data_IF_598008356746
#
_entry.id   IF_598008356746
#
_cell.length_a   1.000
_cell.length_b   1.000
_cell.length_c   1.000
_cell.angle_alpha   90.00
_cell.angle_beta   90.00
_cell.angle_gamma   90.00
#
_symmetry.space_group_name_H-M   'P 1'
#
loop_
_entity.id
_entity.type
_entity.pdbx_description
1 polymer ?
#
# COMPACT_ATOMS: atom_id res chain seq x y z
N UNK A 1 4.36 -3.39 -31.69
CA UNK A 1 4.69 -3.32 -30.87
C UNK A 1 5.70 -2.79 -30.49
N UNK A 2 4.87 -1.80 -28.96
CA UNK A 2 5.50 -0.94 -28.69
C UNK A 2 6.47 -1.29 -27.65
N UNK A 3 7.93 -0.63 -27.96
CA UNK A 3 8.82 -1.38 -26.98
C UNK A 3 8.46 -0.22 -25.63
N UNK A 4 8.64 -0.80 -24.39
CA UNK A 4 8.30 -0.60 -23.03
C UNK A 4 9.42 0.56 -23.03
N UNK A 5 9.72 1.53 -22.75
CA UNK A 5 10.83 2.13 -22.82
C UNK A 5 11.23 2.32 -21.53
N UNK A 6 12.55 2.29 -21.21
CA UNK A 6 13.24 1.80 -19.73
C UNK A 6 12.94 2.87 -18.67
N UNK A 7 12.23 4.14 -19.17
CA UNK A 7 11.85 4.80 -18.47
C UNK A 7 10.82 5.06 -17.68
N UNK A 8 9.38 4.07 -17.81
CA UNK A 8 8.36 4.10 -17.21
C UNK A 8 8.42 3.01 -16.29
N UNK A 9 9.64 2.46 -15.28
CA UNK A 9 9.22 2.03 -13.72
C UNK A 9 9.17 2.92 -13.00
N UNK A 10 8.90 2.43 -12.11
CA UNK A 10 9.18 3.06 -10.53
C UNK A 10 10.55 2.77 -9.88
N UNK A 11 11.19 3.62 -9.97
CA UNK A 11 12.50 4.41 -9.18
C UNK A 11 12.59 3.39 -7.81
N UNK A 12 11.13 2.94 -7.24
CA UNK A 12 11.75 2.50 -6.13
C UNK A 12 11.78 1.05 -5.77
N UNK A 13 11.03 0.22 -6.57
CA UNK A 13 10.41 -1.09 -7.12
C UNK A 13 10.75 -1.50 -8.51
N UNK A 14 10.87 -0.83 -9.06
CA UNK A 14 11.43 -0.92 -10.52
C UNK A 14 10.59 -1.55 -11.61
N UNK A 15 9.26 -2.17 -10.57
CA UNK A 15 7.76 -2.55 -11.45
C UNK A 15 7.24 -1.35 -12.29
N UNK A 16 6.61 -1.83 -13.43
CA UNK A 16 6.19 -0.75 -14.37
C UNK A 16 5.36 0.67 -13.74
N UNK A 17 5.07 1.92 -14.02
CA UNK A 17 4.41 2.73 -13.63
C UNK A 17 3.06 2.87 -14.42
N UNK A 18 2.00 2.15 -13.85
CA UNK A 18 0.62 2.11 -14.42
C UNK A 18 -0.17 3.42 -13.47
N UNK A 19 -0.13 3.48 -12.01
CA UNK A 19 -0.21 4.31 -11.36
C UNK A 19 0.53 4.80 -10.33
N UNK A 20 0.58 6.38 -10.34
CA UNK A 20 1.59 6.67 -9.17
C UNK A 20 1.09 7.90 -8.11
N UNK A 21 1.51 8.11 -7.37
CA UNK A 21 0.75 8.78 -5.94
C UNK A 21 1.78 10.17 -5.88
N UNK A 22 1.06 11.61 -6.24
CA UNK A 22 2.21 12.50 -6.22
C UNK A 22 1.94 13.55 -5.09
N UNK A 23 2.75 13.96 -4.95
CA UNK A 23 2.39 14.99 -3.11
C UNK A 23 2.68 16.53 -3.60
N UNK A 24 2.46 17.60 -2.93
CA UNK A 24 2.29 18.25 -3.19
C UNK A 24 3.69 18.89 -3.65
N UNK A 25 5.03 18.55 -4.15
CA UNK A 25 6.31 18.57 -4.56
C UNK A 25 6.06 18.42 -6.50
N UNK A 26 4.88 17.57 -6.49
CA UNK A 26 4.91 16.99 -8.04
C UNK A 26 5.75 15.97 -8.77
N UNK A 27 6.61 15.12 -7.54
CA UNK A 27 7.10 14.26 -8.10
C UNK A 27 6.03 12.58 -8.42
N UNK A 28 6.08 12.20 -9.86
CA UNK A 28 5.58 11.00 -10.34
C UNK A 28 6.33 9.58 -10.37
N UNK A 29 7.43 9.77 -10.32
CA UNK A 29 8.32 8.66 -10.58
C UNK A 29 8.18 7.20 -9.94
N UNK A 30 7.52 7.43 -8.54
CA UNK A 30 6.77 6.18 -8.05
C UNK A 30 5.59 5.55 -8.24
N UNK A 31 5.89 4.59 -8.36
CA UNK A 31 4.17 3.65 -8.02
C UNK A 31 3.19 3.67 -7.27
N UNK A 32 1.84 4.00 -7.20
CA UNK A 32 1.13 4.10 -6.34
C UNK A 32 1.47 2.63 -5.23
N UNK A 33 1.31 1.89 -5.53
CA UNK A 33 2.17 0.95 -4.29
C UNK A 33 2.66 1.05 -3.38
N UNK A 34 4.28 1.73 -3.58
CA UNK A 34 5.64 2.49 -3.05
C UNK A 34 5.02 3.44 -2.34
N UNK A 35 4.21 4.36 -2.72
CA UNK A 35 3.81 5.65 -2.15
C UNK A 35 2.48 4.82 -1.31
N UNK A 36 1.59 4.35 -1.12
CA UNK A 36 1.29 3.67 -0.34
C UNK A 36 1.60 3.08 0.67
N UNK A 37 2.72 2.09 0.50
CA UNK A 37 3.89 1.36 1.69
C UNK A 37 4.71 2.51 2.37
N UNK A 38 5.11 3.34 1.94
CA UNK A 38 5.61 4.31 2.99
C UNK A 38 4.70 5.09 3.48
N UNK A 39 3.78 5.32 3.34
CA UNK A 39 2.59 6.06 4.37
C UNK A 39 2.10 5.24 5.11
N UNK A 40 1.72 4.12 4.93
CA UNK A 40 0.78 2.69 5.72
C UNK A 40 1.55 1.79 6.58
N UNK A 41 2.80 1.14 5.93
CA UNK A 41 3.70 0.60 6.56
C UNK A 41 4.55 1.44 7.41
N UNK A 42 5.23 2.31 6.56
CA UNK A 42 6.41 2.55 7.08
C UNK A 42 6.58 3.78 8.15
N UNK A 43 4.89 4.66 7.78
CA UNK A 43 4.68 5.62 8.44
C UNK A 43 5.55 7.15 8.37
N UNK A 44 5.41 7.02 6.88
CA UNK A 44 6.26 8.59 6.32
C UNK A 44 5.54 8.95 5.36
N UNK A 45 5.47 10.07 5.93
CA UNK A 45 4.56 11.11 4.35
C UNK A 45 5.49 11.95 3.93
N UNK A 46 6.56 11.98 3.83
CA UNK A 46 7.34 12.50 2.87
C UNK A 46 7.81 11.79 1.63
N UNK A 47 8.33 12.98 0.46
CA UNK A 47 8.47 12.29 -0.64
C UNK A 47 9.39 11.40 -0.62
N UNK A 48 10.20 9.97 -1.38
CA UNK A 48 10.81 9.81 -0.81
C UNK A 48 12.08 9.81 -1.91
N UNK A 49 11.77 10.92 -2.67
CA UNK A 49 12.33 11.45 -3.93
C UNK A 49 13.47 13.26 -3.14
N UNK A 50 12.47 13.83 -2.72
CA UNK A 50 13.08 14.92 -2.36
C UNK A 50 13.05 15.11 -0.77
N UNK A 51 12.42 14.05 -0.28
CA UNK A 51 12.00 14.65 1.39
C UNK A 51 11.22 15.50 1.98
N UNK A 52 10.20 16.19 0.61
CA UNK A 52 9.25 17.03 1.50
C UNK A 52 7.94 16.38 2.15
N UNK A 53 7.85 16.96 3.27
CA UNK A 53 6.44 16.46 3.63
C UNK A 53 5.33 16.80 2.87
N UNK A 54 4.26 15.80 2.79
CA UNK A 54 2.96 15.98 2.04
C UNK A 54 2.15 15.60 2.80
N UNK A 55 0.75 16.13 3.50
CA UNK A 55 0.26 15.93 4.22
C UNK A 55 -0.93 15.08 3.53
N UNK A 56 -1.15 15.32 2.11
CA UNK A 56 -2.09 14.82 1.43
C UNK A 56 -1.27 14.13 -0.17
N UNK A 57 -1.47 12.84 -0.49
CA UNK A 57 -1.01 12.55 -2.14
C UNK A 57 -2.46 12.70 -2.73
N UNK A 58 -2.43 12.91 -4.22
CA UNK A 58 -3.28 12.23 -4.50
C UNK A 58 -2.80 11.20 -6.07
N UNK A 59 -3.39 10.39 -5.86
CA UNK A 59 -3.63 8.99 -6.97
C UNK A 59 -4.25 8.85 -8.64
N UNK A 60 -3.41 9.07 -9.33
CA UNK A 60 -3.85 8.97 -10.60
C UNK A 60 -3.21 8.04 -11.18
N UNK A 61 -3.93 7.57 -12.74
CA UNK A 61 -3.25 6.93 -13.83
C UNK A 61 -1.31 7.54 -14.14
N UNK A 62 -0.33 6.84 -15.09
CA UNK A 62 0.35 7.32 -14.81
C UNK A 62 0.38 7.14 -16.25
N UNK A 63 0.94 8.26 -17.26
CA UNK A 63 0.70 8.56 -18.35
C UNK A 63 2.06 9.38 -19.21
N UNK A 64 3.39 9.11 -18.66
CA UNK A 64 4.23 9.76 -18.89
C UNK A 64 4.22 11.61 -18.67
N UNK A 65 4.36 12.38 -19.40
CA UNK A 65 4.45 12.96 -19.47
C UNK A 65 3.49 13.81 -19.30
N UNK A 66 2.14 13.14 -19.88
CA UNK A 66 0.68 13.44 -19.88
C UNK A 66 0.07 13.18 -18.64
N UNK A 67 0.93 12.70 -17.98
CA UNK A 67 0.00 12.30 -16.29
C UNK A 67 -0.71 13.67 -16.05
N UNK A 68 -1.56 12.73 -15.16
CA UNK A 68 -2.33 14.39 -14.27
C UNK A 68 -1.73 14.85 -13.20
N UNK A 69 -1.86 16.04 -12.79
CA UNK A 69 -1.42 16.84 -11.91
C UNK A 69 -2.10 17.75 -11.10
N UNK A 70 -1.93 17.94 -9.81
CA UNK A 70 -2.68 18.84 -8.88
C UNK A 70 -1.57 19.40 -8.67
N UNK A 71 -1.41 21.02 -9.02
CA UNK A 71 -0.90 22.24 -8.70
C UNK A 71 -0.92 22.21 -7.11
N UNK A 72 0.42 22.55 -6.52
CA UNK A 72 0.76 22.50 -5.07
C UNK A 72 -0.99 23.51 -4.57
N UNK A 73 -0.93 24.53 -4.97
CA UNK A 73 -1.95 25.73 -4.59
C UNK A 73 -3.18 25.06 -4.13
N UNK A 74 -3.57 23.94 -5.30
CA UNK A 74 -5.06 23.21 -4.96
C UNK A 74 -5.33 22.22 -4.17
N UNK A 75 -3.88 21.57 -3.76
CA UNK A 75 -3.61 20.60 -2.53
C UNK A 75 -4.66 21.36 -1.62
N UNK A 76 -4.53 21.83 -1.07
CA UNK A 76 -5.93 22.31 0.37
C UNK A 76 -7.20 21.55 -0.12
N UNK A 77 -7.66 22.05 -1.32
CA UNK A 77 -9.27 22.03 -2.18
C UNK A 77 -9.23 20.65 -2.11
N UNK A 78 -8.42 19.36 -2.17
CA UNK A 78 -8.48 18.38 -2.70
C UNK A 78 -9.76 17.35 -1.65
N UNK A 79 -9.79 17.69 -0.57
CA UNK A 79 -11.06 17.53 0.63
C UNK A 79 -12.23 18.03 0.14
N UNK A 80 -12.60 18.83 -0.45
CA UNK A 80 -13.68 19.45 -0.12
C UNK A 80 -14.12 19.19 -2.06
N UNK A 81 -13.21 18.94 -3.05
CA UNK A 81 -13.15 17.90 -4.11
C UNK A 81 -13.77 16.87 -4.12
N UNK A 82 -12.72 16.02 -2.74
CA UNK A 82 -13.81 14.34 -2.64
C UNK A 82 -14.99 14.66 -1.93
N UNK A 83 -15.54 15.79 -0.91
CA UNK A 83 -16.73 15.83 -0.69
C UNK A 83 -17.84 15.88 -1.50
N UNK A 84 -17.48 16.36 -2.63
CA UNK A 84 -18.42 16.52 -3.71
C UNK A 84 -18.58 15.31 -4.55
N UNK A 85 -17.73 14.27 -4.52
CA UNK A 85 -17.73 13.20 -5.22
C UNK A 85 -17.00 13.04 -6.16
N UNK A 86 -16.13 13.96 -6.58
CA UNK A 86 -14.79 13.97 -7.54
C UNK A 86 -14.20 13.11 -7.19
N UNK A 87 -13.55 12.72 -6.22
CA UNK A 87 -12.61 11.67 -5.64
C UNK A 87 -12.77 10.86 -4.32
N UNK A 88 -12.03 9.69 -4.84
CA UNK A 88 -12.64 8.74 -3.62
C UNK A 88 -11.16 9.14 -2.37
N UNK A 89 -11.97 9.33 -1.18
CA UNK A 89 -10.96 9.63 0.10
C UNK A 89 -10.37 8.26 0.67
N UNK A 90 -8.99 7.80 0.83
CA UNK A 90 -8.21 6.97 1.43
C UNK A 90 -7.40 7.49 2.96
N UNK A 91 -8.03 6.75 3.53
CA UNK A 91 -7.81 7.72 4.35
C UNK A 91 -6.55 6.57 5.36
N UNK A 92 -5.87 5.68 5.31
CA UNK A 92 -4.88 4.85 5.56
C UNK A 92 -3.53 5.50 4.71
N UNK A 93 -3.67 6.34 3.33
CA UNK A 93 -2.63 6.50 2.77
C UNK A 93 -2.74 7.89 2.71
N UNK A 94 -3.48 8.78 3.23
CA UNK A 94 -4.14 10.17 3.52
C UNK A 94 -4.59 10.51 1.93
N UNK A 95 -5.38 10.13 1.10
CA UNK A 95 -4.74 9.75 0.05
C UNK A 95 -5.98 10.45 -0.99
N UNK A 96 -6.15 10.94 -1.98
CA UNK A 96 -7.36 11.12 -3.26
C UNK A 96 -7.14 10.42 -4.21
N UNK A 97 -7.85 9.58 -4.88
CA UNK A 97 -7.97 9.01 -5.95
C UNK A 97 -8.74 9.42 -6.99
N UNK A 98 -8.48 9.54 -7.97
CA UNK A 98 -9.62 9.74 -9.05
C UNK A 98 -10.29 8.54 -9.81
N UNK A 99 -9.55 7.39 -10.04
CA UNK A 99 -9.80 6.31 -10.52
C UNK A 99 -10.90 5.15 -9.15
N UNK A 100 -11.95 4.95 -8.99
CA UNK A 100 -12.43 3.84 -7.97
C UNK A 100 -12.16 2.80 -8.08
N UNK A 101 -11.64 1.70 -9.15
CA UNK A 101 -11.06 0.68 -8.73
C UNK A 101 -9.51 0.55 -8.00
N UNK A 102 -8.76 1.50 -8.76
CA UNK A 102 -7.30 1.82 -8.03
C UNK A 102 -7.66 2.50 -6.33
N UNK A 103 -8.31 2.89 -6.13
CA UNK A 103 -8.64 3.26 -4.86
C UNK A 103 -9.04 2.02 -3.85
N UNK A 104 -10.07 1.09 -4.75
CA UNK A 104 -10.10 0.22 -4.07
C UNK A 104 -9.18 -0.72 -3.89
N UNK A 105 -8.59 -1.26 -4.71
CA UNK A 105 -7.38 -1.82 -4.60
C UNK A 105 -6.24 -1.37 -4.01
N UNK A 106 -5.79 -0.09 -3.90
CA UNK A 106 -4.78 0.23 -2.57
C UNK A 106 -5.81 0.39 -0.81
N UNK A 107 -6.70 0.70 -0.87
CA UNK A 107 -7.80 0.70 0.36
C UNK A 107 -7.36 -1.19 0.54
N UNK A 108 -7.89 -1.97 -0.19
CA UNK A 108 -6.96 -3.66 -0.14
C UNK A 108 -5.98 -3.86 0.49
N UNK A 109 -4.86 -3.23 0.29
CA UNK A 109 -3.34 -3.31 0.35
C UNK A 109 -3.40 -3.04 1.40
N UNK A 110 -4.17 -1.79 1.90
CA UNK A 110 -3.83 -1.13 3.00
C UNK A 110 -5.02 -1.65 4.57
N UNK A 111 -5.72 -2.55 4.13
CA UNK A 111 -6.62 -3.46 5.01
C UNK A 111 -5.96 -4.34 5.83
N UNK A 112 -6.37 -4.92 6.97
CA UNK A 112 -5.34 -5.80 7.73
C UNK A 112 -6.63 -7.12 6.59
N UNK A 113 -5.96 -7.47 5.70
CA UNK A 113 -6.83 -8.78 4.96
C UNK A 113 -5.31 -9.41 4.29
N UNK A 114 -5.44 -10.87 4.18
CA UNK A 114 -5.02 -12.22 3.88
C UNK A 114 -5.53 -12.79 2.78
N UNK A 115 -4.64 -13.50 1.41
CA UNK A 115 -5.07 -14.13 0.50
C UNK A 115 -6.11 -15.77 1.25
N UNK A 116 -5.29 -16.24 2.37
CA UNK A 116 -6.00 -17.33 2.71
C UNK A 116 -7.77 -16.83 3.82
N UNK A 117 -7.46 -15.70 4.09
CA UNK A 117 -8.84 -15.42 4.47
C UNK A 117 -9.90 -14.46 3.56
N UNK A 118 -9.45 -13.71 2.68
CA UNK A 118 -10.46 -13.32 0.93
C UNK A 118 -10.55 -14.30 0.24
N UNK A 119 -10.36 -15.81 0.56
CA UNK A 119 -10.63 -17.07 -0.41
C UNK A 119 -11.94 -17.56 0.52
N UNK A 120 -12.15 -17.41 1.98
CA UNK A 120 -13.35 -17.95 3.01
C UNK A 120 -14.26 -17.76 2.19
N UNK A 121 -15.46 -18.75 2.03
CA UNK A 121 -16.78 -18.65 1.34
C UNK A 121 -18.11 -18.18 2.81
N UNK A 122 -18.13 -16.78 2.68
CA UNK A 122 -19.21 -15.96 3.62
C UNK A 122 -17.84 -15.25 4.89
N UNK A 123 -16.75 -15.52 4.78
CA UNK A 123 -15.51 -14.96 6.17
C UNK A 123 -15.44 -13.47 5.74
N UNK A 124 -14.84 -13.48 6.92
CA UNK A 124 -14.72 -11.18 7.29
C UNK A 124 -13.62 -10.81 5.92
N UNK A 125 -13.97 -10.05 5.16
CA UNK A 125 -13.51 -9.76 4.15
C UNK A 125 -11.87 -8.84 4.22
N UNK A 126 -12.12 -8.36 5.16
CA UNK A 126 -11.36 -7.72 6.09
C UNK A 126 -11.34 -7.31 7.51
N UNK A 127 -9.94 -6.95 8.81
CA UNK A 127 -10.18 -6.75 10.25
C UNK A 127 -10.27 -5.62 10.46
N UNK A 128 -10.19 -5.09 11.32
CA UNK A 128 -10.08 -3.86 11.91
C UNK A 128 -8.72 -3.33 12.46
N UNK A 129 -8.36 -4.57 12.89
CA UNK A 129 -6.83 -4.02 13.35
C UNK A 129 -6.21 -5.57 13.03
N UNK A 130 -5.05 -5.27 13.55
CA UNK A 130 -3.90 -6.73 12.97
C UNK A 130 -3.86 -7.73 14.13
N UNK A 131 -4.38 -7.41 15.28
CA UNK A 131 -4.49 -7.93 16.17
C UNK A 131 -5.75 -9.05 16.29
N UNK A 132 -6.99 -8.21 15.55
CA UNK A 132 -8.11 -9.11 15.01
C UNK A 132 -7.90 -10.39 13.84
N UNK A 133 -6.87 -9.86 12.83
CA UNK A 133 -6.62 -10.69 12.16
C UNK A 133 -5.90 -11.94 12.92
N UNK A 134 -4.44 -11.28 13.57
CA UNK A 134 -3.96 -12.55 14.28
C UNK A 134 -4.56 -13.76 14.55
N UNK A 135 -5.97 -13.12 15.51
CA UNK A 135 -6.38 -14.13 16.62
C UNK A 135 -7.48 -14.65 15.38
N UNK A 136 -8.06 -14.11 14.49
CA UNK A 136 -8.33 -15.45 13.04
C UNK A 136 -7.80 -16.13 12.69
N UNK A 137 -6.30 -15.88 12.41
CA UNK A 137 -5.81 -16.77 11.65
C UNK A 137 -5.01 -17.92 12.52
N UNK A 138 -4.86 -17.84 13.81
CA UNK A 138 -4.58 -18.89 14.90
C UNK A 138 -6.11 -19.88 15.04
N UNK A 139 -7.50 -19.20 15.31
CA UNK A 139 -8.04 -19.59 15.87
C UNK A 139 -8.82 -20.88 14.75
N UNK A 140 -8.61 -20.17 13.36
CA UNK A 140 -9.65 -20.72 12.36
C UNK A 140 -8.48 -21.23 11.27
N UNK A 141 -7.28 -21.39 10.91
CA UNK A 141 -6.79 -21.27 9.88
C UNK A 141 -5.52 -22.08 10.64
N UNK A 142 -5.08 -22.14 11.77
CA UNK A 142 -3.83 -22.88 12.34
C UNK A 142 -2.59 -22.22 12.04
N UNK A 143 -2.78 -20.73 11.36
CA UNK A 143 -1.18 -20.59 11.07
C UNK A 143 -0.80 -19.28 11.87
N UNK A 144 0.17 -18.21 12.30
CA UNK A 144 0.78 -16.81 12.29
C UNK A 144 1.56 -16.48 12.13
N UNK A 145 1.97 -14.87 12.09
CA UNK A 145 2.95 -14.25 11.53
C UNK A 145 4.11 -14.73 12.70
N UNK A 146 5.33 -14.51 11.74
CA UNK A 146 6.76 -13.94 12.85
C UNK A 146 6.44 -13.03 13.56
N UNK A 147 6.32 -12.59 14.54
CA UNK A 147 6.34 -11.62 15.20
C UNK A 147 7.74 -10.57 14.52
N UNK A 148 8.61 -11.33 14.54
CA UNK A 148 9.84 -10.68 14.03
C UNK A 148 10.07 -9.50 12.74
N UNK A 149 9.61 -11.22 11.92
CA UNK A 149 9.56 -10.93 10.40
C UNK A 149 8.50 -9.36 9.94
N UNK A 150 7.15 -9.76 11.29
CA UNK A 150 6.13 -8.56 10.69
C UNK A 150 6.69 -6.88 11.73
N UNK A 151 7.85 -6.79 12.49
CA UNK A 151 8.22 -5.66 12.80
C UNK A 151 9.26 -5.23 11.88
N UNK A 152 10.34 -6.64 11.23
CA UNK A 152 11.37 -6.26 10.26
C UNK A 152 10.98 -5.42 8.74
N UNK A 153 10.09 -6.49 8.26
CA UNK A 153 10.08 -6.90 6.84
C UNK A 153 9.00 -5.96 6.46
N UNK A 154 9.29 -4.63 6.31
CA UNK A 154 8.23 -3.04 6.01
C UNK A 154 7.26 -3.81 4.70
N UNK A 155 6.94 -4.53 4.57
CA UNK A 155 5.32 -5.11 3.65
C UNK A 155 4.22 -4.80 4.12
N UNK A 156 2.86 -4.94 3.14
CA UNK A 156 1.95 -4.90 3.45
C UNK A 156 1.37 -5.87 4.23
N UNK A 157 0.21 -6.10 5.03
CA UNK A 157 0.22 -7.35 5.99
C UNK A 157 -0.26 -8.58 5.00
N UNK A 158 -1.00 -8.37 4.06
CA UNK A 158 -1.13 -9.37 2.88
C UNK A 158 0.11 -10.06 2.36
N UNK A 159 0.63 -8.96 1.92
CA UNK A 159 2.20 -9.90 1.98
C UNK A 159 3.23 -10.46 2.92
N UNK A 160 2.55 -10.69 4.27
CA UNK A 160 3.13 -10.82 5.22
C UNK A 160 3.33 -12.49 5.19
N UNK A 161 4.26 -13.87 5.39
CA UNK A 161 4.44 -14.92 5.45
C UNK A 161 3.40 -15.20 6.79
N UNK A 162 2.70 -16.65 6.65
CA UNK A 162 2.08 -17.01 7.74
C UNK A 162 2.75 -18.54 7.32
N UNK A 163 2.75 -19.03 8.94
CA UNK A 163 3.75 -19.96 9.16
C UNK A 163 2.49 -20.70 10.23
N UNK A 164 2.77 -22.11 10.07
CA UNK A 164 2.11 -23.16 10.96
C UNK A 164 3.19 -23.30 12.39
N UNK A 165 2.81 -23.49 13.56
CA UNK A 165 3.43 -23.77 14.94
C UNK A 165 4.57 -24.66 14.54
N UNK A 166 4.73 -25.08 13.63
CA UNK A 166 5.76 -26.35 13.49
C UNK A 166 7.05 -25.23 12.58
N UNK A 167 6.20 -25.00 11.30
CA UNK A 167 7.26 -23.74 10.27
C UNK A 167 7.90 -22.85 11.25
N UNK A 168 7.10 -21.86 12.20
CA UNK A 168 7.52 -21.23 12.96
C UNK A 168 8.19 -21.03 13.64
N UNK A 169 8.44 -22.25 14.77
CA UNK A 169 8.96 -22.89 15.63
C UNK A 169 10.97 -23.05 14.73
N UNK A 170 10.33 -23.77 13.77
CA UNK A 170 11.84 -24.16 12.47
C UNK A 170 12.59 -22.94 12.18
N UNK A 171 11.48 -22.04 11.51
CA UNK A 171 11.58 -20.58 11.22
C UNK A 171 12.70 -19.59 12.31
N UNK A 172 12.37 -19.70 13.18
CA UNK A 172 12.84 -18.91 14.20
C UNK A 172 14.12 -19.21 14.87
N UNK A 173 14.40 -20.70 15.04
CA UNK A 173 15.58 -21.36 15.34
C UNK A 173 16.58 -21.14 14.03
N UNK A 174 16.27 -21.23 13.20
CA UNK A 174 17.34 -21.47 11.92
C UNK A 174 17.69 -19.41 11.70
N UNK A 175 17.08 -18.25 12.06
CA UNK A 175 16.97 -17.22 11.92
C UNK A 175 17.93 -16.75 12.93
N UNK A 176 18.26 -17.24 14.38
CA UNK A 176 18.92 -17.44 15.51
C UNK A 176 20.77 -17.49 14.97
N UNK A 177 20.44 -18.36 13.90
CA UNK A 177 22.16 -18.88 13.39
C UNK A 177 22.80 -17.93 12.40
N UNK A 178 22.67 -16.76 12.62
CA UNK A 178 23.16 -15.72 11.84
C UNK A 178 22.99 -14.19 12.25
#
# INVERSE_FOLDING_TARGET
MATIDSSDCCLVCADPLEWTGIGVCGHKEICSRCVARMRFVLKDTACVLCKQESPAVFFTRFMGDFTARIAPDDYPGLKARSQRGEFHYCQAVDGYFDDKNHFEEIKSLCGYTHPIVSDEPGGPKSFRSLGEMKKHLDAVHKVSFCDICLQSRKVFACEQLLYTREQLNRHNNESDET
#
